data_IF_364915497732
#
_entry.id   IF_364915497732
#
_cell.length_a   1.000
_cell.length_b   1.000
_cell.length_c   1.000
_cell.angle_alpha   90.00
_cell.angle_beta   90.00
_cell.angle_gamma   90.00
#
_symmetry.space_group_name_H-M   'P 1'
#
loop_
_entity.id
_entity.type
_entity.pdbx_description
1 polymer ?
#
# COMPACT_ATOMS: atom_id res chain seq x y z
N UNK A 1 5.34 7.05 23.23
CA UNK A 1 5.70 5.97 22.41
C UNK A 1 5.03 6.47 21.17
N UNK A 2 6.74 6.76 20.05
CA UNK A 2 6.01 7.31 18.78
C UNK A 2 6.17 6.34 17.99
N UNK A 3 4.96 6.41 17.47
CA UNK A 3 4.59 4.94 16.22
C UNK A 3 4.56 5.98 14.76
N UNK A 4 4.96 4.56 13.81
CA UNK A 4 4.61 5.07 12.16
C UNK A 4 3.89 4.06 11.77
N UNK A 5 2.62 4.49 11.35
CA UNK A 5 1.95 3.83 10.06
C UNK A 5 2.14 3.99 8.98
N UNK A 6 3.07 3.15 8.46
CA UNK A 6 3.47 2.72 6.82
C UNK A 6 2.25 2.23 6.18
N UNK A 7 2.03 2.72 4.72
CA UNK A 7 1.38 1.60 4.48
C UNK A 7 1.07 2.21 2.81
N UNK A 8 0.95 0.86 1.70
CA UNK A 8 0.53 1.30 0.52
C UNK A 8 -0.83 1.16 0.53
N UNK A 9 -1.36 1.96 -0.47
CA UNK A 9 -3.12 1.61 -1.24
C UNK A 9 -3.63 2.16 -2.27
N UNK A 10 -4.62 1.26 -2.98
CA UNK A 10 -5.20 1.91 -4.29
C UNK A 10 -6.26 2.22 -4.06
N UNK A 11 -6.37 3.77 -4.56
CA UNK A 11 -7.92 4.18 -4.99
C UNK A 11 -8.70 4.13 -6.58
N UNK A 12 -8.51 2.94 -6.53
CA UNK A 12 -8.66 3.16 -8.35
C UNK A 12 -9.43 1.54 -7.96
N UNK A 13 -9.45 0.66 -9.92
CA UNK A 13 -10.47 -0.52 -9.95
C UNK A 13 -9.80 -1.65 -8.71
N UNK A 14 -10.67 -2.46 -7.93
CA UNK A 14 -10.27 -3.14 -7.07
C UNK A 14 -11.09 -4.41 -7.05
N UNK A 15 -10.93 -5.49 -6.97
CA UNK A 15 -11.91 -6.17 -6.36
C UNK A 15 -12.61 -6.64 -5.27
N UNK A 16 -13.85 -6.49 -5.09
CA UNK A 16 -14.56 -5.99 -3.86
C UNK A 16 -15.99 -6.60 -4.05
N UNK A 17 -16.42 -7.96 -3.24
CA UNK A 17 -17.60 -8.35 -2.86
C UNK A 17 -17.65 -8.96 -4.07
N UNK A 18 -16.91 -10.09 -4.79
CA UNK A 18 -16.57 -10.78 -6.28
C UNK A 18 -17.05 -9.63 -7.49
N UNK A 19 -16.66 -8.20 -7.48
CA UNK A 19 -16.79 -7.67 -8.57
C UNK A 19 -15.99 -6.34 -8.56
N UNK A 20 -15.35 -6.14 -9.71
CA UNK A 20 -14.38 -5.12 -9.69
C UNK A 20 -15.13 -3.74 -9.54
N UNK A 21 -14.94 -2.91 -8.89
CA UNK A 21 -15.14 -1.38 -8.46
C UNK A 21 -14.25 -0.62 -8.40
N UNK A 22 -14.22 0.50 -8.75
CA UNK A 22 -13.55 1.73 -8.61
C UNK A 22 -13.58 2.36 -7.57
N UNK A 23 -12.80 2.27 -6.26
CA UNK A 23 -12.99 3.41 -5.16
C UNK A 23 -12.34 4.44 -5.37
N UNK A 24 -12.76 5.50 -4.13
CA UNK A 24 -12.27 6.81 -4.69
C UNK A 24 -10.88 6.96 -3.45
N UNK A 25 -10.92 5.79 -2.25
CA UNK A 25 -9.67 5.50 -1.76
C UNK A 25 -10.04 3.72 -1.01
N UNK A 26 -8.47 3.19 -1.31
CA UNK A 26 -8.37 2.14 -0.85
C UNK A 26 -8.59 1.62 0.27
N UNK A 27 -8.69 0.18 0.05
CA UNK A 27 -9.50 -0.45 1.84
C UNK A 27 -8.54 0.25 2.71
N UNK A 28 -6.97 -0.45 2.14
CA UNK A 28 -5.59 -0.54 3.67
C UNK A 28 -5.65 1.23 3.76
N UNK A 29 -5.70 2.11 3.38
CA UNK A 29 -5.81 3.76 3.48
C UNK A 29 -6.92 4.04 4.53
N UNK A 30 -8.36 3.30 4.33
CA UNK A 30 -9.22 3.65 5.22
C UNK A 30 -8.81 2.75 6.35
N UNK A 31 -8.69 1.93 6.72
CA UNK A 31 -7.66 0.92 7.75
C UNK A 31 -6.90 1.68 8.46
N UNK A 32 -5.62 2.23 7.66
CA UNK A 32 -4.53 3.31 8.19
C UNK A 32 -5.19 4.34 8.64
N UNK A 33 -6.27 4.86 8.48
CA UNK A 33 -7.58 6.09 9.59
C UNK A 33 -7.23 5.37 10.10
N UNK A 34 -8.39 4.45 10.45
CA UNK A 34 -8.49 4.28 11.92
C UNK A 34 -7.86 4.19 12.57
N UNK A 35 -6.79 3.02 12.04
CA UNK A 35 -5.54 2.94 13.42
C UNK A 35 -4.81 3.95 13.66
N UNK A 36 -4.48 5.22 12.83
CA UNK A 36 -4.42 6.49 13.23
C UNK A 36 -5.35 7.04 14.50
N UNK A 37 -6.31 6.90 14.44
CA UNK A 37 -7.97 7.62 15.08
C UNK A 37 -7.33 6.79 16.69
N UNK A 38 -7.16 5.30 16.58
CA UNK A 38 -6.94 4.76 17.43
C UNK A 38 -5.58 5.26 18.43
N UNK A 39 -4.63 5.25 17.74
CA UNK A 39 -3.53 5.15 18.38
C UNK A 39 -2.31 6.84 18.65
N UNK A 40 -3.12 7.90 17.38
CA UNK A 40 -2.39 8.95 17.12
C UNK A 40 -0.88 9.14 16.64
N UNK A 41 -1.02 7.48 16.03
CA UNK A 41 0.43 7.52 15.44
C UNK A 41 0.74 7.97 13.62
N UNK A 42 1.63 8.64 13.86
CA UNK A 42 1.99 9.47 12.63
C UNK A 42 1.78 7.98 10.90
N UNK A 43 1.22 8.79 10.28
CA UNK A 43 0.97 8.25 9.05
C UNK A 43 2.07 8.60 7.81
N UNK A 44 2.28 7.46 6.96
CA UNK A 44 3.31 7.50 5.64
C UNK A 44 2.87 6.83 4.91
N UNK A 45 2.11 6.88 3.76
CA UNK A 45 1.21 6.69 2.70
C UNK A 45 2.77 6.43 1.40
N UNK A 46 3.40 5.15 1.52
CA UNK A 46 4.13 4.61 0.56
C UNK A 46 3.80 4.68 -0.72
N UNK A 47 3.90 5.56 -1.62
CA UNK A 47 3.66 6.08 -3.00
C UNK A 47 4.70 5.66 -4.21
N UNK A 48 4.53 5.03 -4.93
CA UNK A 48 5.54 4.45 -6.13
C UNK A 48 6.02 5.63 -6.67
N UNK A 49 6.87 6.03 -7.51
CA UNK A 49 7.23 7.01 -8.40
C UNK A 49 6.49 6.55 -10.05
N UNK A 50 6.48 5.39 -10.18
CA UNK A 50 5.56 4.68 -11.67
C UNK A 50 4.48 4.41 -10.73
N UNK A 51 3.56 4.93 -10.82
CA UNK A 51 1.95 4.23 -10.51
C UNK A 51 1.76 3.10 -11.35
N UNK A 52 1.14 1.86 -10.62
CA UNK A 52 0.23 1.01 -11.21
C UNK A 52 -0.65 1.98 -12.27
N UNK A 53 -1.19 0.87 -13.08
CA UNK A 53 -2.60 1.28 -13.75
C UNK A 53 -3.60 1.36 -12.85
N UNK A 54 -4.39 1.84 -13.58
CA UNK A 54 -6.29 2.38 -12.79
C UNK A 54 -7.16 0.94 -12.90
N UNK A 55 -6.43 0.48 -14.39
CA UNK A 55 -7.33 -0.94 -14.25
C UNK A 55 -6.58 -1.97 -14.07
N UNK A 56 -7.68 -3.04 -13.35
CA UNK A 56 -8.09 -3.79 -12.13
C UNK A 56 -6.69 -5.00 -12.95
N UNK A 57 -7.05 -5.28 -13.97
CA UNK A 57 -6.31 -6.54 -14.56
C UNK A 57 -4.91 -6.49 -15.15
N UNK A 58 -4.30 -5.12 -15.63
CA UNK A 58 -3.15 -4.47 -15.93
C UNK A 58 -2.40 -4.29 -14.86
N UNK A 59 -3.35 -3.76 -13.67
CA UNK A 59 -2.57 -3.66 -12.43
C UNK A 59 -2.05 -5.28 -12.08
N UNK A 60 -3.02 -6.33 -11.97
CA UNK A 60 -2.23 -7.38 -11.63
C UNK A 60 -1.28 -7.93 -12.58
N UNK A 61 -0.77 -7.46 -13.62
CA UNK A 61 -0.24 -7.94 -14.52
C UNK A 61 1.28 -7.53 -14.52
N UNK A 62 1.05 -6.07 -14.24
CA UNK A 62 2.58 -5.44 -13.58
C UNK A 62 2.97 -5.98 -12.47
N UNK A 63 2.19 -5.81 -11.09
CA UNK A 63 2.28 -6.60 -9.93
C UNK A 63 3.53 -8.01 -10.31
N UNK A 64 2.58 -9.33 -10.66
CA UNK A 64 3.16 -10.50 -11.28
C UNK A 64 4.39 -10.31 -12.15
N UNK A 65 4.64 -9.28 -13.39
CA UNK A 65 6.00 -9.34 -13.69
C UNK A 65 7.41 -8.41 -13.00
N UNK A 66 6.87 -7.63 -12.23
CA UNK A 66 7.45 -7.11 -11.26
C UNK A 66 8.25 -7.53 -10.33
N UNK A 67 7.39 -8.33 -9.79
CA UNK A 67 7.76 -9.89 -8.31
C UNK A 67 8.44 -11.03 -9.62
N UNK A 68 8.28 -10.91 -10.62
CA UNK A 68 9.39 -12.08 -11.93
C UNK A 68 10.55 -11.54 -11.86
N UNK A 69 10.13 -10.35 -12.42
CA UNK A 69 11.83 -9.37 -12.09
C UNK A 69 12.20 -9.21 -10.69
N UNK A 70 12.17 -9.85 -9.72
CA UNK A 70 12.74 -9.07 -8.58
C UNK A 70 12.63 -7.37 -8.31
N UNK A 71 11.71 -6.57 -9.05
CA UNK A 71 11.79 -5.06 -9.17
C UNK A 71 11.21 -4.72 -7.88
N UNK A 72 12.20 -3.74 -7.04
CA UNK A 72 11.63 -2.71 -6.72
C UNK A 72 11.36 -1.54 -6.79
N UNK A 73 9.92 -1.04 -7.15
CA UNK A 73 9.68 0.14 -7.35
C UNK A 73 10.44 1.19 -6.60
N UNK A 74 11.09 2.11 -7.22
CA UNK A 74 11.26 3.29 -6.46
C UNK A 74 9.65 4.18 -6.12
N UNK A 75 10.18 4.71 -4.67
CA UNK A 75 9.22 5.37 -4.14
C UNK A 75 9.30 7.28 -4.30
N UNK A 76 8.01 8.04 -4.29
CA UNK A 76 7.96 9.18 -4.71
C UNK A 76 8.85 10.12 -3.14
N UNK A 77 8.75 9.93 -2.03
CA UNK A 77 9.30 10.00 -0.84
C UNK A 77 9.70 8.95 0.02
N UNK A 78 10.92 9.30 1.17
CA UNK A 78 11.19 8.31 1.86
C UNK A 78 11.07 8.60 3.22
N UNK A 79 10.33 8.20 4.28
CA UNK A 79 11.01 9.03 5.54
C UNK A 79 11.99 9.32 5.93
N UNK A 80 12.47 10.51 6.51
CA UNK A 80 13.48 11.17 7.02
C UNK A 80 14.37 10.06 7.40
N UNK A 81 13.74 9.72 9.05
CA UNK A 81 14.57 8.46 9.69
C UNK A 81 13.40 7.59 9.83
N UNK A 82 13.64 6.18 10.28
CA UNK A 82 12.36 5.48 11.15
C UNK A 82 13.56 4.95 12.45
N UNK A 83 14.23 5.12 12.83
CA UNK A 83 15.25 4.94 14.34
C UNK A 83 14.50 5.65 15.38
N UNK A 84 13.38 6.48 15.43
CA UNK A 84 12.74 6.95 16.79
C UNK A 84 11.44 6.43 16.52
N UNK A 85 10.85 5.90 15.74
CA UNK A 85 9.70 4.58 15.97
C UNK A 85 10.08 3.59 16.75
N UNK A 86 9.51 3.58 18.48
CA UNK A 86 9.03 2.27 18.65
C UNK A 86 8.32 1.11 18.32
N UNK A 87 7.41 1.64 17.42
CA UNK A 87 6.57 0.24 16.35
C UNK A 87 6.17 0.64 15.07
N UNK A 88 6.37 -0.07 13.93
CA UNK A 88 5.53 0.19 12.90
C UNK A 88 4.68 -0.37 12.61
N UNK A 89 3.26 -0.03 12.25
CA UNK A 89 2.52 -0.63 11.53
C UNK A 89 2.37 -0.44 9.73
N UNK A 90 2.77 -1.86 9.27
CA UNK A 90 2.96 -1.71 7.91
C UNK A 90 1.97 -2.56 7.14
N UNK A 91 1.19 -1.43 6.20
CA UNK A 91 -0.47 -1.83 6.28
C UNK A 91 -0.10 -1.78 4.23
N UNK A 92 -0.54 -3.37 3.68
CA UNK A 92 -0.65 -3.44 2.08
C UNK A 92 -1.81 -3.91 2.14
N UNK A 93 -2.64 -3.73 0.60
CA UNK A 93 -3.48 -4.95 -0.11
C UNK A 93 -3.22 -6.32 -0.01
N UNK A 94 -3.64 -7.20 0.42
CA UNK A 94 -3.40 -8.52 -0.50
C UNK A 94 -3.77 -8.72 -1.86
N UNK A 95 -2.71 -9.27 -1.57
CA UNK A 95 -2.14 -9.44 -3.96
C UNK A 95 -2.54 -11.26 -3.99
N UNK A 96 -3.84 -11.80 -4.15
CA UNK A 96 -3.86 -13.22 -4.69
C UNK A 96 -2.21 -13.50 -5.48
N UNK A 97 -2.11 -14.58 -4.89
CA UNK A 97 -0.66 -15.16 -4.87
C UNK A 97 -0.08 -15.75 -4.05
N UNK A 98 0.99 -16.80 -3.57
CA UNK A 98 1.62 -16.74 -2.38
C UNK A 98 3.17 -15.98 -2.19
N UNK A 99 2.85 -14.74 -2.64
CA UNK A 99 4.05 -13.53 -3.39
C UNK A 99 4.13 -12.63 -2.69
N UNK A 100 5.29 -12.66 -1.99
CA UNK A 100 5.61 -11.22 -1.35
C UNK A 100 6.11 -10.01 -1.98
N UNK A 101 5.52 -9.05 -2.33
CA UNK A 101 6.02 -8.02 -2.42
C UNK A 101 5.43 -6.73 -1.24
N UNK A 102 6.21 -6.92 -0.30
CA UNK A 102 6.05 -5.66 0.92
C UNK A 102 7.60 -5.31 0.37
#
# INVERSE_FOLDING_TARGET
MTELIAFFSRGDENYVDGEIKTLETGNTEVVAGVIQKLTGAELFKIEPLKEYSKDYNECIAQAQSDQMQNVRPELKAYPESIEPYEAIYLGFPKMEYPFNCV
#
